data_IF_141883645549
#
_entry.id   IF_141883645549
#
_cell.length_a   1.000
_cell.length_b   1.000
_cell.length_c   1.000
_cell.angle_alpha   90.00
_cell.angle_beta   90.00
_cell.angle_gamma   90.00
#
_symmetry.space_group_name_H-M   'P 1'
#
loop_
_entity.id
_entity.type
_entity.pdbx_description
1 polymer ?
#
# COMPACT_ATOMS: atom_id res chain seq x y z
N UNK A 1 7.06 -11.05 -0.48
CA UNK A 1 7.24 -11.66 -2.03
C UNK A 1 8.17 -11.17 -2.64
N UNK A 2 8.69 -9.08 -2.81
CA UNK A 2 9.31 -8.60 -3.21
C UNK A 2 11.12 -8.90 -3.31
N UNK A 3 11.20 -9.21 -1.66
CA UNK A 3 12.66 -9.21 -1.28
C UNK A 3 13.34 -10.87 -1.45
N UNK A 4 12.03 -11.77 -1.94
CA UNK A 4 12.66 -13.07 -1.91
C UNK A 4 13.04 -12.96 -4.07
N UNK A 5 12.52 -12.49 -4.43
CA UNK A 5 12.75 -12.04 -5.81
C UNK A 5 13.98 -11.23 -6.32
N UNK A 6 14.37 -10.31 -5.52
CA UNK A 6 15.33 -9.51 -5.59
C UNK A 6 16.64 -10.77 -5.41
N UNK A 7 16.54 -11.81 -4.18
CA UNK A 7 17.99 -11.90 -4.14
C UNK A 7 18.35 -13.42 -5.14
N UNK A 8 17.45 -13.73 -5.63
CA UNK A 8 17.25 -14.77 -6.63
C UNK A 8 17.64 -14.43 -8.08
N UNK A 9 17.59 -13.00 -8.71
CA UNK A 9 17.58 -12.78 -9.81
C UNK A 9 18.65 -11.15 -10.08
N UNK A 10 19.11 -10.84 -8.75
CA UNK A 10 20.68 -9.79 -9.16
C UNK A 10 19.72 -8.41 -9.40
N UNK A 11 20.41 -7.38 -9.05
CA UNK A 11 19.79 -5.66 -8.75
C UNK A 11 19.20 -5.44 -10.37
N UNK A 12 20.10 -6.17 -11.51
CA UNK A 12 19.81 -5.63 -12.38
C UNK A 12 18.17 -6.38 -13.25
N UNK A 13 18.03 -7.10 -12.63
CA UNK A 13 16.14 -7.70 -12.93
C UNK A 13 15.21 -7.00 -12.14
N UNK A 14 15.71 -5.96 -11.41
CA UNK A 14 14.90 -5.30 -10.94
C UNK A 14 14.15 -3.74 -11.71
N UNK A 15 12.86 -3.96 -11.90
CA UNK A 15 12.15 -2.97 -12.85
C UNK A 15 11.69 -1.93 -11.83
N UNK A 16 10.98 -2.61 -10.84
CA UNK A 16 10.14 -1.85 -9.61
C UNK A 16 10.31 -1.79 -8.24
N UNK A 17 10.11 -1.02 -7.24
CA UNK A 17 10.72 -1.00 -5.72
C UNK A 17 8.91 -0.63 -5.67
N UNK A 18 8.20 -1.02 -4.38
CA UNK A 18 7.37 -0.84 -3.92
C UNK A 18 7.57 -0.85 -2.42
N UNK A 19 7.79 -0.16 -1.75
CA UNK A 19 7.87 0.09 -0.13
C UNK A 19 7.02 0.81 0.25
N UNK A 20 6.88 0.83 1.70
CA UNK A 20 5.68 2.03 2.67
C UNK A 20 6.07 3.15 2.33
N UNK A 21 5.04 3.80 2.88
CA UNK A 21 5.47 5.38 3.50
C UNK A 21 6.10 5.91 4.32
N UNK A 22 6.87 5.03 5.01
CA UNK A 22 7.25 5.94 6.47
C UNK A 22 8.13 6.45 5.46
N UNK A 23 8.91 7.61 6.13
CA UNK A 23 9.75 8.79 5.83
C UNK A 23 11.05 8.44 5.18
N UNK A 24 11.57 7.31 6.08
CA UNK A 24 12.70 6.82 5.54
C UNK A 24 12.83 5.88 4.41
N UNK A 25 11.81 5.49 3.84
CA UNK A 25 11.25 4.77 3.14
C UNK A 25 11.34 5.65 1.64
N UNK A 26 9.80 6.58 2.15
CA UNK A 26 10.07 7.46 1.38
C UNK A 26 11.57 7.87 0.47
N UNK A 27 12.46 8.56 1.28
CA UNK A 27 13.82 8.96 0.99
C UNK A 27 14.48 8.36 0.40
N UNK A 28 14.85 6.71 0.95
CA UNK A 28 15.70 5.68 0.30
C UNK A 28 14.91 5.56 -1.55
N UNK A 29 13.97 5.39 -1.39
CA UNK A 29 13.06 5.70 -2.63
C UNK A 29 13.26 7.15 -3.64
N UNK A 30 13.20 7.86 -2.84
CA UNK A 30 13.57 8.93 -4.30
C UNK A 30 14.97 8.86 -4.31
N UNK A 31 16.28 8.75 -3.34
CA UNK A 31 17.47 8.40 -3.97
C UNK A 31 17.99 7.45 -4.40
N UNK A 32 16.92 6.26 -4.55
CA UNK A 32 17.71 5.24 -5.77
C UNK A 32 16.88 5.81 -6.84
N UNK A 33 15.65 7.17 -6.94
CA UNK A 33 15.11 7.38 -8.50
C UNK A 33 15.59 8.20 -8.82
N UNK A 34 16.40 8.71 -8.41
CA UNK A 34 17.63 10.08 -8.33
C UNK A 34 19.03 9.76 -8.71
N UNK A 35 19.08 8.15 -8.99
CA UNK A 35 20.85 7.99 -9.12
C UNK A 35 20.40 7.58 -10.66
N UNK A 36 21.55 7.93 -11.51
CA UNK A 36 21.73 7.69 -13.05
C UNK A 36 21.86 6.34 -13.14
N UNK A 37 22.76 5.60 -12.51
CA UNK A 37 23.28 4.01 -12.40
C UNK A 37 22.17 3.37 -11.95
N UNK A 38 20.93 3.46 -11.75
CA UNK A 38 19.85 2.68 -11.14
C UNK A 38 18.68 3.44 -11.59
N UNK A 39 18.48 4.27 -13.32
CA UNK A 39 17.53 4.87 -14.26
C UNK A 39 16.33 4.12 -14.40
N UNK A 40 16.91 2.60 -14.58
CA UNK A 40 15.66 1.29 -15.04
C UNK A 40 14.76 0.91 -13.61
N UNK A 41 14.87 1.35 -12.68
CA UNK A 41 14.30 0.89 -11.19
C UNK A 41 13.24 2.48 -10.96
N UNK A 42 12.26 1.81 -11.25
CA UNK A 42 10.90 2.56 -10.88
C UNK A 42 10.42 2.98 -9.31
N UNK A 43 10.63 3.66 -8.73
CA UNK A 43 10.18 3.96 -7.28
C UNK A 43 8.80 4.59 -7.26
N UNK A 44 7.84 3.65 -6.80
CA UNK A 44 6.80 3.67 -6.59
C UNK A 44 5.93 3.65 -4.89
N UNK A 45 5.05 4.33 -3.88
CA UNK A 45 5.11 4.06 -2.71
C UNK A 45 3.89 3.05 -2.74
N UNK A 46 3.71 2.48 -1.81
CA UNK A 46 2.37 1.69 -1.71
C UNK A 46 1.25 2.10 -1.32
N UNK A 47 0.80 2.36 -2.56
CA UNK A 47 -0.71 2.50 -3.20
C UNK A 47 -1.71 2.12 -1.55
N UNK A 48 -1.58 1.32 -1.58
CA UNK A 48 -2.81 0.85 -0.86
C UNK A 48 -2.59 1.22 1.17
N UNK A 49 -1.25 1.55 1.55
CA UNK A 49 -1.21 2.07 2.25
C UNK A 49 -1.00 3.70 2.54
N UNK A 50 -0.59 4.26 1.52
CA UNK A 50 -1.47 5.60 1.36
C UNK A 50 -2.74 6.83 1.22
N UNK A 51 -3.31 4.86 0.45
CA UNK A 51 -5.22 5.38 0.57
C UNK A 51 -5.65 4.72 2.01
N UNK A 52 -4.80 3.77 2.33
CA UNK A 52 -5.14 4.16 4.16
C UNK A 52 -4.64 4.78 4.71
N UNK A 53 -3.93 5.88 4.78
CA UNK A 53 -3.31 6.91 5.59
C UNK A 53 -4.27 8.33 5.14
N UNK A 54 -4.91 8.28 3.91
CA UNK A 54 -5.82 9.28 3.76
C UNK A 54 -7.10 8.89 4.02
N UNK A 55 -7.71 7.84 3.95
CA UNK A 55 -8.97 6.99 4.63
C UNK A 55 -8.99 7.26 6.25
N UNK A 56 -7.74 7.03 7.09
CA UNK A 56 -7.52 7.11 8.38
C UNK A 56 -7.52 8.92 9.18
N UNK A 57 -7.08 9.43 8.16
CA UNK A 57 -6.88 11.39 8.14
C UNK A 57 -8.77 11.86 8.28
N UNK A 58 -9.37 10.98 7.01
CA UNK A 58 -10.80 11.44 6.80
C UNK A 58 -11.63 10.71 7.60
N UNK A 59 -11.43 9.75 8.12
CA UNK A 59 -12.53 9.21 9.23
C UNK A 59 -11.93 9.59 10.59
N UNK A 60 -10.61 9.98 11.09
CA UNK A 60 -10.23 10.96 12.16
C UNK A 60 -9.69 12.45 11.57
N UNK A 61 -10.38 13.61 11.24
CA UNK A 61 -10.31 14.90 10.98
C UNK A 61 -9.78 15.77 12.48
N UNK A 62 -8.50 15.97 12.06
CA UNK A 62 -7.76 16.81 13.11
C UNK A 62 -9.22 18.41 13.33
N UNK A 63 -9.49 18.04 14.10
CA UNK A 63 -11.07 18.81 14.94
C UNK A 63 -10.92 20.05 14.10
N UNK A 64 -10.71 21.03 13.14
CA UNK A 64 -10.44 21.93 12.81
C UNK A 64 -11.42 22.48 11.56
N UNK A 65 -11.57 21.27 10.73
CA UNK A 65 -12.51 21.78 9.66
C UNK A 65 -13.49 21.27 9.01
N UNK A 66 -14.71 21.81 9.36
CA UNK A 66 -15.88 21.35 9.34
C UNK A 66 -16.54 21.01 7.95
N UNK A 67 -15.94 21.55 7.55
CA UNK A 67 -15.94 21.06 5.90
C UNK A 67 -15.51 19.73 4.91
N UNK A 68 -14.25 18.91 5.76
CA UNK A 68 -13.42 18.06 5.41
C UNK A 68 -14.46 16.72 6.33
N UNK A 69 -14.95 17.20 7.63
CA UNK A 69 -16.10 16.13 7.87
C UNK A 69 -17.46 16.20 7.24
N UNK A 70 -17.83 17.29 7.16
CA UNK A 70 -19.03 17.27 5.79
C UNK A 70 -18.48 16.31 4.54
N UNK A 71 -17.96 16.75 4.00
CA UNK A 71 -17.50 16.25 2.69
C UNK A 71 -16.95 14.61 2.93
N UNK A 72 -16.74 14.16 3.97
CA UNK A 72 -16.28 12.65 4.12
C UNK A 72 -17.01 12.07 5.23
N UNK A 73 -18.71 12.39 5.48
CA UNK A 73 -19.43 11.74 5.88
C UNK A 73 -20.21 10.58 5.85
N UNK A 74 -19.85 10.29 4.13
CA UNK A 74 -20.18 9.13 3.37
C UNK A 74 -18.91 7.54 3.78
N UNK A 75 -17.99 8.27 4.01
CA UNK A 75 -16.95 7.33 4.60
C UNK A 75 -17.20 6.64 5.61
N UNK A 76 -17.47 7.30 6.66
CA UNK A 76 -18.12 6.40 7.64
C UNK A 76 -19.30 5.06 7.62
N UNK A 77 -20.43 6.05 7.15
CA UNK A 77 -21.17 5.22 6.11
C UNK A 77 -21.10 4.07 5.74
N UNK A 78 -20.07 3.94 5.02
CA UNK A 78 -19.06 2.72 4.39
C UNK A 78 -18.24 1.85 5.06
N UNK A 79 -18.03 2.38 5.77
CA UNK A 79 -17.37 1.72 7.09
C UNK A 79 -17.65 0.30 7.36
N UNK A 80 -18.62 -0.15 7.60
CA UNK A 80 -19.33 -1.41 7.89
C UNK A 80 -19.37 -2.10 6.54
N UNK A 81 -19.52 -1.79 5.36
CA UNK A 81 -19.34 -1.93 4.68
C UNK A 81 -18.03 -3.08 4.22
N UNK A 82 -17.04 -2.20 4.15
CA UNK A 82 -15.67 -2.12 3.92
C UNK A 82 -15.15 -3.06 5.12
N UNK A 83 -16.02 -3.08 6.39
CA UNK A 83 -15.57 -4.52 7.43
C UNK A 83 -15.57 -5.58 6.32
N UNK A 84 -17.13 -5.89 6.35
CA UNK A 84 -17.78 -6.91 5.98
C UNK A 84 -17.24 -7.70 4.59
N UNK A 85 -16.57 -7.26 3.76
CA UNK A 85 -15.83 -7.24 2.29
C UNK A 85 -14.63 -7.58 2.88
N UNK A 86 -13.83 -6.87 3.98
CA UNK A 86 -12.19 -7.41 4.17
C UNK A 86 -12.59 -8.67 5.16
N UNK A 87 -13.47 -8.74 5.92
CA UNK A 87 -14.24 -10.37 6.61
C UNK A 87 -13.79 -11.72 5.73
N UNK A 88 -15.14 -10.99 4.57
CA UNK A 88 -15.50 -12.19 4.01
C UNK A 88 -13.94 -12.37 2.81
N UNK A 89 -13.16 -11.68 2.94
CA UNK A 89 -11.80 -11.99 1.46
C UNK A 89 -11.47 -12.64 2.17
N UNK A 90 -11.45 -12.32 3.68
CA UNK A 90 -10.46 -12.72 4.63
C UNK A 90 -10.03 -14.21 4.81
N UNK A 91 -11.83 -14.36 5.72
CA UNK A 91 -12.20 -15.90 5.92
C UNK A 91 -12.42 -16.42 4.77
N UNK A 92 -12.33 -16.25 3.51
CA UNK A 92 -12.90 -17.16 2.44
C UNK A 92 -12.03 -18.12 2.35
N UNK A 93 -12.58 -19.23 2.29
CA UNK A 93 -11.91 -20.33 2.70
C UNK A 93 -11.09 -20.58 1.56
N UNK A 94 -10.74 -20.17 0.54
CA UNK A 94 -10.69 -19.95 -0.88
C UNK A 94 -9.39 -19.13 -0.84
N UNK A 95 -9.14 -18.51 -0.20
CA UNK A 95 -8.17 -17.19 0.23
C UNK A 95 -6.69 -18.30 0.38
N UNK A 96 -7.19 -18.94 1.73
CA UNK A 96 -5.88 -19.88 1.93
C UNK A 96 -5.53 -20.74 0.94
N UNK A 97 -6.86 -21.24 0.09
CA UNK A 97 -6.57 -22.18 -1.03
C UNK A 97 -5.46 -21.24 -2.24
N UNK A 98 -5.78 -20.38 -2.57
CA UNK A 98 -5.35 -19.47 -3.06
C UNK A 98 -3.93 -19.03 -2.81
N UNK A 99 -3.59 -18.66 -1.56
CA UNK A 99 -2.38 -18.92 -1.11
C UNK A 99 -1.23 -20.21 -1.01
N UNK A 100 -2.01 -21.19 -1.00
CA UNK A 100 -1.30 -22.34 -0.48
C UNK A 100 -0.99 -22.80 -2.22
N UNK A 101 -2.08 -22.48 -3.18
CA UNK A 101 -1.51 -22.77 -4.57
C UNK A 101 -0.15 -22.18 -5.46
N UNK A 102 -0.14 -20.79 -4.90
CA UNK A 102 0.85 -19.84 -5.79
C UNK A 102 1.95 -19.51 -4.63
N UNK A 103 1.83 -19.96 -3.52
CA UNK A 103 3.28 -20.05 -2.44
C UNK A 103 3.94 -21.02 -2.61
N UNK A 104 3.71 -22.28 -3.58
CA UNK A 104 5.03 -23.46 -3.41
C UNK A 104 5.20 -23.14 -4.86
#
# INVERSE_FOLDING_TARGET
VVYKSYKRRGEENAVQIINDDASVCSLAGMSLAGDPKKSQIFWTPYVAHSINLVVKSICNPTKKDANVVKSCSWIKEHENDIKNIRNFVVNHQNALAIFNKYSN
#
